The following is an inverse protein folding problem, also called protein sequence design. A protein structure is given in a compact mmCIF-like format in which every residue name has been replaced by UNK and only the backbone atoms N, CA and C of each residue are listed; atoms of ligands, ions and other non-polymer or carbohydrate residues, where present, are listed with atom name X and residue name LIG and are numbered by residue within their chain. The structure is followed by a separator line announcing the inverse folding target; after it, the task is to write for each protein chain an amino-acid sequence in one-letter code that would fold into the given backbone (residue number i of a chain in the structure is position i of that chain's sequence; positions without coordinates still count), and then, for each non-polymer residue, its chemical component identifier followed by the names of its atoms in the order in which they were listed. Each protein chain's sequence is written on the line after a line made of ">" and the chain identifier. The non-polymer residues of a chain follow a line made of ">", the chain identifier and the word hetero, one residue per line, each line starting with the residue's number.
data_IF_328379487545
#
_entry.id   IF_328379487545
#
_cell.length_a   1.000
_cell.length_b   1.000
_cell.length_c   1.000
_cell.angle_alpha   90.00
_cell.angle_beta   90.00
_cell.angle_gamma   90.00
#
_symmetry.space_group_name_H-M   'P 1'
#
loop_
_entity.id
_entity.type
_entity.pdbx_description
1 polymer ?
#
# COMPACT_ATOMS: atom_id res chain seq x y z
N UNK A 1 7.54 -24.79 -55.64
CA UNK A 1 8.07 -26.32 -54.43
C UNK A 1 9.30 -25.35 -53.42
N UNK A 2 8.72 -24.64 -52.06
CA UNK A 2 9.34 -24.45 -50.92
C UNK A 2 9.77 -22.71 -50.93
N UNK A 3 9.29 -22.40 -49.79
CA UNK A 3 9.42 -21.97 -48.10
C UNK A 3 8.46 -21.32 -48.05
N UNK A 4 8.21 -21.30 -46.71
CA UNK A 4 7.11 -20.61 -46.10
C UNK A 4 7.65 -20.26 -44.82
N UNK A 5 8.84 -19.53 -45.14
CA UNK A 5 9.51 -18.34 -43.67
C UNK A 5 8.66 -17.53 -43.46
N UNK A 6 7.79 -16.88 -43.78
CA UNK A 6 7.33 -15.33 -43.09
C UNK A 6 5.79 -15.78 -42.18
N UNK A 7 5.75 -17.10 -42.16
CA UNK A 7 4.50 -17.76 -41.47
C UNK A 7 5.40 -17.66 -39.83
N UNK A 8 6.44 -17.80 -39.73
CA UNK A 8 7.12 -18.35 -38.20
C UNK A 8 7.20 -17.18 -37.39
N UNK A 9 7.01 -15.59 -37.66
CA UNK A 9 7.43 -14.20 -36.99
C UNK A 9 5.73 -13.09 -36.96
N UNK A 10 4.88 -13.09 -37.81
CA UNK A 10 4.31 -12.32 -37.68
C UNK A 10 2.57 -12.62 -37.39
N UNK A 11 2.46 -13.70 -36.60
CA UNK A 11 1.32 -13.94 -36.02
C UNK A 11 1.54 -13.33 -34.36
N UNK A 12 1.91 -11.95 -34.41
CA UNK A 12 2.16 -11.19 -33.13
C UNK A 12 0.77 -10.82 -32.70
N UNK A 13 0.48 -11.48 -31.67
CA UNK A 13 -0.99 -11.18 -31.15
C UNK A 13 -2.03 -12.06 -31.26
N UNK A 14 -1.72 -13.65 -30.93
CA UNK A 14 -2.93 -14.57 -30.76
C UNK A 14 -3.64 -13.63 -29.58
N UNK A 15 -5.18 -13.69 -30.06
CA UNK A 15 -5.92 -12.83 -29.09
C UNK A 15 -6.04 -13.79 -27.84
N UNK A 16 -5.24 -13.54 -26.82
CA UNK A 16 -5.85 -13.92 -25.24
C UNK A 16 -6.98 -14.54 -25.04
N UNK A 17 -7.27 -15.58 -25.13
CA UNK A 17 -8.54 -15.89 -24.69
C UNK A 17 -9.45 -15.14 -23.70
N UNK A 18 -10.62 -15.51 -23.74
CA UNK A 18 -11.27 -14.65 -22.75
C UNK A 18 -10.86 -14.61 -20.95
N UNK A 19 -10.85 -16.21 -20.97
CA UNK A 19 -10.37 -16.88 -19.15
C UNK A 19 -8.80 -16.29 -19.16
N UNK A 20 -8.03 -15.97 -19.96
CA UNK A 20 -6.74 -15.55 -20.10
C UNK A 20 -6.23 -14.63 -19.54
N UNK A 21 -7.27 -13.31 -20.41
CA UNK A 21 -7.28 -11.77 -19.97
C UNK A 21 -8.38 -11.61 -18.99
N UNK A 22 -8.70 -12.63 -18.21
CA UNK A 22 -9.47 -12.40 -16.51
C UNK A 22 -8.27 -12.59 -16.00
N UNK A 23 -7.52 -14.09 -15.96
CA UNK A 23 -6.56 -14.45 -15.00
C UNK A 23 -5.67 -13.72 -14.75
N UNK A 24 -4.51 -12.84 -16.24
CA UNK A 24 -3.96 -11.12 -16.21
C UNK A 24 -4.45 -10.12 -15.16
N UNK A 25 -5.69 -9.89 -15.40
CA UNK A 25 -6.11 -8.81 -14.72
C UNK A 25 -6.35 -9.06 -13.42
N UNK A 26 -6.83 -10.37 -12.72
CA UNK A 26 -6.72 -10.44 -11.86
C UNK A 26 -5.77 -10.91 -10.83
N UNK A 27 -4.38 -11.05 -11.47
CA UNK A 27 -3.02 -11.39 -11.00
C UNK A 27 -2.68 -9.53 -10.83
N UNK A 28 -2.78 -8.66 -11.54
CA UNK A 28 -2.42 -7.16 -11.55
C UNK A 28 -3.03 -6.80 -10.39
N UNK A 29 -4.47 -7.20 -9.96
CA UNK A 29 -5.33 -6.32 -8.75
C UNK A 29 -4.83 -6.43 -7.80
N UNK A 30 -4.22 -8.44 -7.63
CA UNK A 30 -3.94 -8.41 -6.29
C UNK A 30 -1.96 -8.19 -6.14
N UNK A 31 -1.47 -8.03 -7.16
CA UNK A 31 -0.19 -7.08 -7.28
C UNK A 31 -0.39 -5.66 -6.57
N UNK A 32 -1.36 -5.20 -7.22
CA UNK A 32 -1.57 -3.70 -6.72
C UNK A 32 -2.20 -3.34 -5.58
N UNK A 33 -3.00 -4.29 -4.91
CA UNK A 33 -3.13 -4.51 -3.05
C UNK A 33 -2.16 -4.92 -2.58
N UNK A 34 -1.12 -5.74 -2.79
CA UNK A 34 -0.01 -6.33 -2.32
C UNK A 34 1.12 -4.82 -2.13
N UNK A 35 0.95 -3.87 -3.05
CA UNK A 35 1.89 -2.75 -2.96
C UNK A 35 1.32 -2.02 -2.69
N UNK A 36 0.15 -1.62 -2.88
CA UNK A 36 -0.48 -0.65 -1.99
C UNK A 36 -0.51 -0.75 -0.33
N UNK A 37 -0.49 -2.16 0.51
CA UNK A 37 -0.48 -2.30 1.57
C UNK A 37 1.39 -2.08 1.96
N UNK A 38 2.41 -2.32 1.00
CA UNK A 38 3.64 -2.78 1.38
C UNK A 38 4.03 -0.66 1.50
N UNK A 39 3.98 -0.26 0.39
CA UNK A 39 3.96 1.49 0.76
C UNK A 39 3.34 2.04 1.75
N UNK A 40 2.15 1.29 1.99
CA UNK A 40 2.09 2.14 3.10
C UNK A 40 2.64 1.80 4.52
N UNK A 41 2.89 0.61 4.58
CA UNK A 41 4.13 0.37 5.63
C UNK A 41 5.09 0.78 5.31
N UNK A 42 5.87 1.11 4.25
CA UNK A 42 7.22 1.56 4.00
C UNK A 42 7.79 0.56 3.39
N UNK A 43 7.65 -0.53 3.28
CA UNK A 43 7.84 -1.72 2.62
C UNK A 43 8.65 -1.85 1.60
N UNK A 44 9.28 -2.50 0.86
CA UNK A 44 9.71 -2.79 -0.76
C UNK A 44 8.69 -3.45 -1.29
N UNK A 45 8.82 -3.16 -2.56
CA UNK A 45 7.69 -3.59 -2.99
C UNK A 45 7.90 -5.49 -3.50
N UNK A 46 7.19 -6.09 -3.24
CA UNK A 46 7.94 -7.62 -3.82
C UNK A 46 7.85 -7.84 -5.47
N UNK A 47 9.00 -8.12 -5.73
CA UNK A 47 9.47 -8.31 -7.36
C UNK A 47 8.37 -9.33 -7.71
N UNK A 48 7.58 -8.43 -9.09
CA UNK A 48 6.85 -9.83 -9.81
C UNK A 48 7.80 -9.95 -10.93
N UNK A 49 7.54 -11.60 -11.60
CA UNK A 49 7.98 -12.26 -12.76
C UNK A 49 7.58 -11.94 -14.01
N UNK A 50 8.45 -11.08 -14.64
CA UNK A 50 8.29 -10.68 -16.09
C UNK A 50 7.74 -11.35 -17.05
N UNK A 51 7.78 -12.75 -16.80
CA UNK A 51 7.38 -13.92 -17.65
C UNK A 51 5.68 -14.21 -17.52
N UNK A 52 5.06 -13.70 -16.75
CA UNK A 52 3.47 -13.69 -16.54
C UNK A 52 2.72 -13.75 -17.53
N UNK A 53 2.98 -12.37 -18.35
CA UNK A 53 2.21 -12.21 -19.73
C UNK A 53 2.53 -13.07 -21.02
N UNK A 54 3.33 -13.40 -21.14
CA UNK A 54 4.15 -14.01 -21.99
C UNK A 54 3.60 -15.86 -21.83
N UNK A 55 4.28 -15.90 -20.63
CA UNK A 55 3.29 -17.72 -20.49
C UNK A 55 1.84 -18.02 -21.14
N UNK A 56 1.92 -18.86 -22.04
CA UNK A 56 0.87 -19.28 -22.90
C UNK A 56 -0.03 -20.14 -21.55
N UNK A 57 0.29 -20.70 -20.85
CA UNK A 57 -0.24 -21.94 -19.69
C UNK A 57 -1.25 -21.16 -19.03
N UNK A 58 -2.69 -22.00 -18.96
CA UNK A 58 -3.45 -21.25 -17.85
C UNK A 58 -3.23 -21.92 -16.35
N UNK A 59 -2.83 -22.87 -16.29
CA UNK A 59 -2.30 -23.48 -14.69
C UNK A 59 -1.26 -22.60 -14.58
N UNK A 60 0.11 -22.62 -14.72
CA UNK A 60 0.64 -21.61 -14.42
C UNK A 60 0.37 -20.11 -14.40
N UNK A 61 -0.58 -19.28 -14.91
CA UNK A 61 -1.96 -18.33 -14.98
C UNK A 61 -2.58 -18.30 -12.98
N UNK A 62 -3.01 -19.24 -13.11
CA UNK A 62 -3.96 -19.99 -12.18
C UNK A 62 -2.84 -19.87 -10.94
N UNK A 63 -1.74 -20.79 -10.60
CA UNK A 63 -0.73 -20.38 -9.94
C UNK A 63 -0.06 -19.17 -9.29
N UNK A 64 -0.07 -18.41 -10.27
CA UNK A 64 0.21 -17.31 -10.11
C UNK A 64 -0.73 -16.17 -9.17
N UNK A 65 -2.00 -16.24 -9.59
CA UNK A 65 -3.48 -15.78 -8.87
C UNK A 65 -3.15 -16.17 -7.55
N UNK A 66 -2.87 -17.40 -7.15
CA UNK A 66 -3.14 -18.27 -5.63
C UNK A 66 -1.99 -17.40 -5.49
N UNK A 67 -0.72 -16.99 -5.61
CA UNK A 67 0.44 -16.78 -5.03
C UNK A 67 0.30 -15.43 -4.48
N UNK A 68 -0.33 -14.83 -6.07
CA UNK A 68 -0.50 -12.95 -5.45
C UNK A 68 -1.96 -12.91 -4.38
N UNK A 69 -2.30 -13.51 -4.63
CA UNK A 69 -3.44 -13.87 -3.51
C UNK A 69 -3.71 -14.07 -2.13
N UNK A 70 -2.71 -14.78 -1.94
CA UNK A 70 -1.84 -15.19 -0.46
C UNK A 70 -1.39 -13.63 0.04
N UNK A 71 -0.21 -13.23 -1.07
CA UNK A 71 0.81 -12.47 -0.70
C UNK A 71 -0.27 -11.05 -0.20
N UNK A 72 -1.36 -10.81 -1.14
CA UNK A 72 -2.48 -9.71 -0.85
C UNK A 72 -2.97 -9.53 0.23
N UNK A 73 -3.22 -10.97 1.24
CA UNK A 73 -4.22 -11.09 2.12
C UNK A 73 -3.07 -11.22 3.64
N UNK A 74 -1.95 -11.84 2.96
CA UNK A 74 -0.99 -11.32 4.07
C UNK A 74 -0.35 -9.89 4.51
N UNK A 75 -0.55 -9.06 3.35
CA UNK A 75 0.50 -7.97 3.43
C UNK A 75 -0.94 -6.75 4.08
N UNK A 76 -2.40 -6.90 3.79
CA UNK A 76 -3.38 -6.91 4.41
C UNK A 76 -3.24 -6.75 5.77
N UNK A 77 -3.61 -8.32 6.56
CA UNK A 77 -2.87 -8.72 7.57
C UNK A 77 -2.17 -8.09 8.40
N UNK A 78 -0.98 -7.66 7.68
CA UNK A 78 0.32 -7.00 8.42
C UNK A 78 -0.17 -5.92 8.65
N UNK A 79 -0.63 -4.79 7.71
CA UNK A 79 -0.80 -3.40 7.19
C UNK A 79 -2.54 -3.05 8.76
N UNK A 80 -2.68 -3.97 9.07
CA UNK A 80 -3.85 -4.18 9.90
C UNK A 80 -3.07 -3.97 11.45
N UNK A 81 -2.35 -4.39 11.75
CA UNK A 81 -1.59 -4.23 12.49
C UNK A 81 -0.40 -3.68 13.03
N UNK A 82 -0.57 -2.03 12.82
CA UNK A 82 0.70 -1.64 13.12
C UNK A 82 1.41 -1.41 14.50
N UNK A 83 2.72 -1.98 14.51
CA UNK A 83 3.85 -2.14 15.98
C UNK A 83 2.97 -1.34 17.29
N UNK A 84 2.85 -0.61 16.77
CA UNK A 84 2.49 0.47 18.11
C UNK A 84 1.24 1.49 18.21
N UNK A 85 0.26 0.53 17.54
CA UNK A 85 -1.42 0.29 17.23
C UNK A 85 -1.98 1.41 18.71
N UNK A 86 -1.81 1.03 19.56
CA UNK A 86 -2.45 1.45 21.26
C UNK A 86 -1.84 2.65 21.87
N UNK A 87 -0.60 2.68 21.01
CA UNK A 87 0.15 3.91 21.22
C UNK A 87 -0.16 5.11 20.93
N UNK A 88 -0.73 5.07 19.31
CA UNK A 88 -1.26 5.91 18.17
C UNK A 88 -3.01 6.24 18.36
N UNK A 89 -3.73 5.45 18.86
CA UNK A 89 -5.31 4.97 19.90
C UNK A 89 -5.00 5.74 20.76
N UNK A 90 -4.15 5.52 21.69
CA UNK A 90 -4.26 6.62 22.78
C UNK A 90 -3.94 8.07 22.33
N UNK A 91 -2.73 8.27 21.65
CA UNK A 91 -2.46 9.55 20.96
C UNK A 91 -3.75 10.59 20.52
N UNK A 92 -4.65 9.84 19.47
CA UNK A 92 -5.78 10.21 18.87
C UNK A 92 -7.10 10.31 19.98
N UNK A 93 -7.17 9.36 20.59
CA UNK A 93 -8.31 10.41 22.01
C UNK A 93 -7.87 11.73 22.31
N UNK A 94 -6.92 12.30 22.32
CA UNK A 94 -6.44 13.57 22.61
C UNK A 94 -5.91 14.44 21.74
N UNK A 95 -6.04 14.03 20.25
CA UNK A 95 -5.86 14.77 19.22
C UNK A 95 -6.80 15.33 18.74
N UNK A 96 -7.47 14.79 17.83
CA UNK A 96 -8.79 14.87 17.07
C UNK A 96 -9.40 14.07 16.50
N UNK A 97 -10.81 13.94 16.10
CA UNK A 97 -11.14 13.07 15.19
C UNK A 97 -10.67 12.71 13.60
N UNK A 98 -10.60 11.49 13.35
CA UNK A 98 -9.75 10.94 12.07
C UNK A 98 -9.36 11.69 10.83
N UNK A 99 -11.17 12.21 10.65
CA UNK A 99 -11.25 13.33 9.90
C UNK A 99 -11.25 14.95 10.06
N UNK A 100 -10.62 14.82 10.91
CA UNK A 100 -10.61 16.22 11.41
C UNK A 100 -9.63 17.39 10.54
N UNK A 101 -10.09 18.28 9.99
CA UNK A 101 -10.08 19.73 9.54
C UNK A 101 -10.18 20.78 9.52
N UNK A 102 -9.74 21.06 11.36
CA UNK A 102 -10.51 22.39 11.93
C UNK A 102 -9.68 23.88 11.02
N UNK A 103 -8.56 23.96 10.28
CA UNK A 103 -8.55 25.02 9.82
C UNK A 103 -7.01 25.48 10.49
N UNK A 104 -7.06 24.90 11.80
CA UNK A 104 -5.51 24.95 12.66
C UNK A 104 -4.29 24.82 12.17
N UNK A 105 -4.14 23.94 10.47
CA UNK A 105 -3.37 23.48 9.80
C UNK A 105 -2.33 21.96 10.22
N UNK A 106 -3.18 21.51 10.95
CA UNK A 106 -3.23 20.11 11.60
C UNK A 106 -4.39 19.30 10.71
N UNK A 107 -4.05 17.90 10.56
CA UNK A 107 -4.90 16.89 9.56
C UNK A 107 -5.06 15.96 10.67
N UNK A 108 -6.57 15.20 10.43
CA UNK A 108 -6.75 14.09 10.62
C UNK A 108 -6.55 13.18 12.28
N UNK A 109 -6.88 12.07 12.73
CA UNK A 109 -7.28 11.74 14.20
C UNK A 109 -5.39 11.93 15.02
N UNK A 110 -4.63 12.26 14.12
CA UNK A 110 -2.92 12.23 14.91
C UNK A 110 -2.86 13.71 14.59
N UNK A 111 -3.40 14.36 14.05
CA UNK A 111 -3.13 15.90 14.06
C UNK A 111 -2.01 15.99 13.78
N UNK A 112 -1.62 15.76 12.46
CA UNK A 112 -0.60 16.02 11.54
C UNK A 112 -0.48 16.78 10.53
N UNK A 113 0.76 17.86 10.67
CA UNK A 113 0.87 18.84 9.98
C UNK A 113 1.49 18.34 8.45
N UNK A 114 1.30 19.36 7.16
CA UNK A 114 1.69 19.25 5.71
C UNK A 114 3.00 18.91 5.83
N UNK A 115 4.14 19.00 6.51
CA UNK A 115 5.68 18.80 6.29
C UNK A 115 5.44 17.54 6.83
N UNK A 116 5.09 17.28 8.02
CA UNK A 116 5.19 15.56 8.58
C UNK A 116 4.51 14.81 7.90
N UNK A 117 3.35 15.12 7.19
CA UNK A 117 2.65 14.13 5.97
C UNK A 117 3.87 14.24 4.92
N UNK A 118 4.52 14.89 4.14
CA UNK A 118 5.20 15.32 3.17
C UNK A 118 6.59 14.17 3.81
N UNK A 119 7.12 14.12 5.01
CA UNK A 119 8.20 13.57 5.19
C UNK A 119 7.41 12.29 5.35
N UNK A 120 6.69 11.57 6.40
CA UNK A 120 6.12 10.11 6.84
C UNK A 120 5.28 9.69 6.20
N UNK A 121 4.28 10.63 5.34
CA UNK A 121 3.28 10.30 4.34
C UNK A 121 3.02 10.24 2.88
N UNK A 122 4.19 10.69 1.74
CA UNK A 122 4.34 11.33 0.81
C UNK A 122 3.59 10.93 0.12
N UNK A 123 3.38 9.56 -0.39
CA UNK A 123 2.76 8.69 -1.16
C UNK A 123 0.64 8.81 -0.93
N UNK A 124 0.73 8.54 0.06
CA UNK A 124 -0.31 9.24 0.62
C UNK A 124 -0.56 10.58 0.64
N UNK A 125 -0.11 11.74 0.55
CA UNK A 125 -0.07 13.11 0.31
C UNK A 125 -0.46 13.44 -0.88
N UNK A 126 0.07 12.74 -1.95
CA UNK A 126 -0.04 12.98 -3.59
C UNK A 126 -1.05 12.32 -3.80
N UNK A 127 -1.35 11.40 -3.31
CA UNK A 127 -2.88 11.07 -3.62
C UNK A 127 -4.33 10.90 -3.43
N UNK A 128 -4.38 10.94 -1.96
CA UNK A 128 -5.59 11.64 -1.24
C UNK A 128 -5.49 12.94 -0.70
N UNK A 129 -4.74 13.88 -0.64
CA UNK A 129 -4.53 15.16 0.00
C UNK A 129 -3.80 14.74 1.20
N UNK A 130 -4.80 15.75 2.24
CA UNK A 130 -4.41 15.95 3.56
C UNK A 130 -4.52 14.76 4.86
N UNK A 131 -4.00 14.56 5.60
CA UNK A 131 -4.18 12.94 6.09
C UNK A 131 -5.79 12.84 6.91
N UNK A 132 -6.68 14.09 7.11
CA UNK A 132 -8.22 13.93 7.42
C UNK A 132 -8.80 13.00 6.05
N UNK A 133 -8.42 12.64 4.78
CA UNK A 133 -8.70 11.98 3.61
C UNK A 133 -7.86 10.57 4.16
N UNK A 134 -7.08 10.34 5.03
CA UNK A 134 -6.16 8.86 4.84
C UNK A 134 -6.94 8.16 5.98
N UNK A 135 -7.11 7.10 5.83
CA UNK A 135 -7.59 5.62 6.51
C UNK A 135 -6.92 5.91 7.92
N UNK A 136 -7.41 5.49 9.45
CA UNK A 136 -6.62 5.15 10.22
C UNK A 136 -5.63 5.02 10.60
N UNK A 137 -5.39 3.31 9.70
CA UNK A 137 -3.83 2.32 9.71
C UNK A 137 -3.20 3.70 8.83
N UNK A 138 -3.84 4.37 7.29
CA UNK A 138 -2.83 4.87 6.89
C UNK A 138 -2.48 6.14 7.58
N UNK A 139 -2.74 6.52 8.58
CA UNK A 139 -2.16 7.76 9.58
C UNK A 139 -1.26 7.18 10.62
N UNK A 140 -1.74 6.12 11.19
CA UNK A 140 -1.15 5.31 11.68
C UNK A 140 0.41 4.64 11.59
N UNK A 141 0.72 4.27 10.41
CA UNK A 141 1.73 3.94 9.58
C UNK A 141 2.68 4.79 9.04
N UNK A 142 2.15 6.61 8.80
CA UNK A 142 3.01 7.51 9.11
C UNK A 142 3.43 7.94 10.08
N UNK A 143 2.98 7.91 11.39
CA UNK A 143 3.44 7.82 12.72
C UNK A 143 4.41 6.47 13.07
N UNK A 144 4.44 5.23 12.42
CA UNK A 144 5.18 4.60 12.43
C UNK A 144 6.82 4.74 11.97
N UNK A 145 6.48 5.38 10.61
CA UNK A 145 7.33 5.72 10.24
C UNK A 145 8.15 6.49 10.51
N UNK A 146 7.64 7.75 11.17
CA UNK A 146 7.88 8.76 11.92
C UNK A 146 9.01 8.42 13.26
N UNK A 147 8.37 7.38 14.03
CA UNK A 147 9.03 7.07 15.11
C UNK A 147 10.72 6.07 14.72
N UNK A 148 10.43 5.08 13.49
CA UNK A 148 11.17 4.19 13.30
C UNK A 148 12.70 5.15 12.11
N UNK A 149 12.27 6.54 12.16
CA UNK A 149 12.81 7.49 11.61
C UNK A 149 13.89 8.43 12.51
N UNK A 150 13.18 7.81 13.86
CA UNK A 150 14.00 8.46 15.17
C UNK A 150 13.18 10.04 15.82
N UNK A 151 11.86 10.42 15.86
CA UNK A 151 11.21 11.28 15.75
C UNK A 151 10.51 10.82 17.23
N UNK A 152 10.38 9.50 17.68
CA UNK A 152 9.76 8.85 18.71
C UNK A 152 8.32 9.60 18.75
N UNK A 153 7.77 9.67 19.89
CA UNK A 153 6.33 10.43 20.23
C UNK A 153 6.35 11.62 20.24
N UNK A 154 7.28 12.29 20.40
CA UNK A 154 7.76 13.90 20.43
C UNK A 154 7.11 14.66 19.53
N UNK A 155 6.53 14.27 18.13
CA UNK A 155 5.52 15.49 17.92
C UNK A 155 4.53 15.49 18.21
N UNK A 156 3.59 14.64 19.45
CA UNK A 156 2.57 14.67 20.23
C UNK A 156 3.33 15.11 21.84
N UNK A 157 3.94 15.88 22.17
CA UNK A 157 4.75 16.25 23.54
C UNK A 157 3.74 15.93 24.79
N UNK A 158 2.51 16.66 24.66
CA UNK A 158 1.64 16.41 25.83
C UNK A 158 0.92 15.69 25.89
N UNK A 159 0.19 15.03 24.78
CA UNK A 159 -0.24 13.93 24.70
C UNK A 159 0.34 12.45 24.76
N UNK A 160 1.61 12.74 24.57
CA UNK A 160 2.73 11.38 24.20
C UNK A 160 2.91 11.45 25.84
N UNK A 161 3.10 11.88 26.92
CA UNK A 161 3.22 12.19 28.45
C UNK A 161 1.68 11.85 29.04
N UNK A 162 0.75 12.22 29.02
CA UNK A 162 -0.40 11.79 29.23
C UNK A 162 -1.19 10.16 29.10
N UNK A 163 -0.08 9.75 27.98
CA UNK A 163 -0.12 8.09 27.65
C UNK A 163 1.14 7.39 28.17
N UNK A 164 1.85 7.88 29.10
CA UNK A 164 2.86 7.41 29.32
C UNK A 164 4.14 7.12 28.28
N UNK A 165 4.16 7.50 27.10
CA UNK A 165 5.17 6.88 25.98
C UNK A 165 6.49 8.21 26.37
N UNK A 166 6.52 9.10 26.71
CA UNK A 166 7.56 9.95 26.93
C UNK A 166 7.76 10.43 28.24
#
# INVERSE_FOLDING_TARGET
>A
MLTGDALSSKRRVERLERGDRYLLSRIQERRQETWRWQRVMGRPHTRAARGVRHSRSPDYRRWVLRLWHRRAVQARRQAAHPPHRDAWLCIHRYEGAWNARTGNGYYGGLQMDTHFQATYGYALLRRKGTADNWTPLEQMWAAERALQRGRGFYPWPNTARYCGLI
#
